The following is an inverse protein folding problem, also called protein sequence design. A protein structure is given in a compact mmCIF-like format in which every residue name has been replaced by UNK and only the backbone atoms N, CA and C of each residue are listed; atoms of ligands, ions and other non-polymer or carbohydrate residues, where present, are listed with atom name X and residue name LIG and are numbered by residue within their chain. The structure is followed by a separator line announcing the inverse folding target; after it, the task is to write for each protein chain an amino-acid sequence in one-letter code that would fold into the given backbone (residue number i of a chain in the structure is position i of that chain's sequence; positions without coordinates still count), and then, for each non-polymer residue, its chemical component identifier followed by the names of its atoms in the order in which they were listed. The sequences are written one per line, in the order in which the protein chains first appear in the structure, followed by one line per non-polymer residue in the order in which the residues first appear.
data_IF_126148060878
#
_entry.id   IF_126148060878
#
_cell.length_a   1.000
_cell.length_b   1.000
_cell.length_c   1.000
_cell.angle_alpha   90.00
_cell.angle_beta   90.00
_cell.angle_gamma   90.00
#
_symmetry.space_group_name_H-M   'P 1'
#
loop_
_entity.id
_entity.type
_entity.pdbx_description
1 polymer ?
#
# COMPACT_ATOMS: atom_id res chain seq x y z
N UNK A 1 -1.38 -10.21 -20.02
CA UNK A 1 -0.71 -9.54 -18.65
C UNK A 1 -1.85 -9.42 -17.76
N UNK A 2 -2.17 -9.88 -16.50
CA UNK A 2 -2.99 -9.70 -15.49
C UNK A 2 -3.20 -8.38 -14.98
N UNK A 3 -4.62 -7.67 -15.38
CA UNK A 3 -4.36 -6.30 -14.49
C UNK A 3 -4.38 -6.10 -13.58
N UNK A 4 -3.47 -5.49 -12.72
CA UNK A 4 -2.83 -5.52 -11.30
C UNK A 4 -4.14 -5.62 -9.92
N UNK A 5 -5.64 -4.96 -10.42
CA UNK A 5 -6.54 -5.29 -9.40
C UNK A 5 -6.96 -7.01 -9.42
N UNK A 6 -6.57 -7.62 -9.74
CA UNK A 6 -6.36 -8.89 -9.89
C UNK A 6 -5.74 -9.74 -9.14
N UNK A 7 -4.11 -8.93 -8.71
CA UNK A 7 -3.32 -9.34 -7.51
C UNK A 7 -4.52 -9.07 -6.11
N UNK A 8 -4.43 -10.39 -5.72
CA UNK A 8 -5.21 -10.19 -4.59
C UNK A 8 -4.99 -10.79 -3.54
N UNK A 9 -4.99 -10.51 -1.88
CA UNK A 9 -4.22 -11.06 -0.61
C UNK A 9 -5.41 -10.12 0.79
N UNK A 10 -5.45 -11.14 1.40
CA UNK A 10 -6.04 -11.17 2.64
C UNK A 10 -5.30 -11.65 3.73
N UNK A 11 -3.69 -11.66 3.47
CA UNK A 11 -3.26 -11.78 4.44
C UNK A 11 -3.40 -12.95 5.57
N UNK A 12 -4.08 -13.59 4.94
CA UNK A 12 -3.98 -15.03 5.91
C UNK A 12 -2.59 -16.14 6.43
N UNK A 13 -1.91 -15.93 5.01
CA UNK A 13 -0.75 -16.63 5.39
C UNK A 13 0.00 -16.17 3.80
N UNK A 14 1.34 -15.56 3.97
CA UNK A 14 2.22 -15.03 3.39
C UNK A 14 2.47 -16.37 2.01
N UNK A 15 1.75 -16.74 1.15
CA UNK A 15 2.15 -16.76 0.18
C UNK A 15 3.37 -16.64 -0.80
N UNK A 16 4.10 -16.99 -0.32
CA UNK A 16 5.78 -16.57 -1.16
C UNK A 16 6.15 -17.99 -1.98
N UNK A 17 5.09 -18.63 -2.12
CA UNK A 17 5.35 -19.58 -3.57
C UNK A 17 5.34 -19.05 -4.72
N UNK A 18 3.70 -18.70 -4.92
CA UNK A 18 3.49 -17.82 -6.42
C UNK A 18 3.25 -16.68 -5.92
N UNK A 19 2.84 -15.45 -4.93
CA UNK A 19 2.32 -14.33 -4.98
C UNK A 19 3.45 -12.93 -4.78
N UNK A 20 4.50 -13.59 -3.48
CA UNK A 20 5.54 -12.88 -3.17
C UNK A 20 6.65 -13.29 -3.11
N UNK A 21 7.87 -12.50 -3.27
CA UNK A 21 9.06 -12.89 -2.57
C UNK A 21 9.50 -11.80 -1.59
N UNK A 22 10.45 -12.40 -1.06
CA UNK A 22 10.55 -11.30 0.33
C UNK A 22 12.20 -11.22 -0.36
N UNK A 23 12.88 -10.12 -0.96
CA UNK A 23 13.90 -9.42 -0.93
C UNK A 23 14.69 -8.99 -0.48
N UNK A 24 13.69 -8.74 1.12
CA UNK A 24 14.45 -7.80 2.58
C UNK A 24 13.73 -8.53 3.54
N UNK A 25 14.74 -8.15 4.40
CA UNK A 25 13.70 -8.08 5.92
C UNK A 25 13.41 -9.32 6.42
N UNK A 26 12.26 -9.73 7.55
CA UNK A 26 11.48 -11.00 7.75
C UNK A 26 10.30 -10.32 7.60
N UNK A 27 9.46 -9.93 6.51
CA UNK A 27 8.10 -9.81 6.39
C UNK A 27 7.29 -11.05 6.81
N UNK A 28 5.86 -11.04 7.75
CA UNK A 28 5.73 -11.72 8.05
C UNK A 28 4.26 -12.01 9.04
N UNK A 29 3.25 -13.02 8.38
CA UNK A 29 1.77 -12.80 8.80
C UNK A 29 1.42 -13.31 10.38
N UNK A 30 0.75 -12.82 10.73
CA UNK A 30 0.29 -12.81 12.12
C UNK A 30 -1.18 -11.99 12.23
N UNK A 31 -2.27 -12.83 13.14
CA UNK A 31 -3.51 -11.97 13.18
C UNK A 31 -4.56 -11.37 11.68
N UNK A 32 -3.96 -12.35 10.46
CA UNK A 32 -4.62 -11.78 9.55
C UNK A 32 -4.63 -10.91 8.59
N UNK A 33 -2.65 -10.44 9.41
CA UNK A 33 -2.32 -9.01 8.63
C UNK A 33 -1.09 -9.36 8.49
N UNK A 34 -0.48 -8.20 6.82
CA UNK A 34 1.16 -8.50 7.00
C UNK A 34 1.97 -7.75 8.00
N UNK A 35 2.64 -8.04 8.65
CA UNK A 35 3.42 -7.15 9.17
C UNK A 35 5.15 -7.04 8.39
N UNK A 36 5.38 -5.60 8.37
CA UNK A 36 6.24 -4.81 7.89
C UNK A 36 7.42 -4.14 9.09
N UNK A 37 8.53 -4.66 8.79
CA UNK A 37 9.49 -4.23 10.11
C UNK A 37 10.28 -2.73 9.14
N UNK A 38 11.20 -2.45 9.60
CA UNK A 38 12.61 -1.73 9.18
C UNK A 38 12.92 -2.87 8.06
N UNK A 39 13.41 -2.03 6.63
CA UNK A 39 13.80 -2.82 6.09
C UNK A 39 13.54 -4.01 5.48
N UNK A 40 12.34 -4.53 6.14
CA UNK A 40 10.77 -5.28 5.14
C UNK A 40 10.87 -4.65 3.76
N UNK A 41 10.96 -5.79 2.97
CA UNK A 41 10.69 -5.74 1.12
C UNK A 41 10.22 -6.51 0.52
N UNK A 42 8.57 -6.79 0.74
CA UNK A 42 7.59 -7.97 -0.18
C UNK A 42 7.37 -7.53 -1.32
N UNK A 43 8.09 -8.10 -2.18
CA UNK A 43 7.50 -7.91 -3.99
C UNK A 43 6.84 -8.77 -4.47
N UNK A 44 5.83 -8.05 -5.27
CA UNK A 44 4.72 -9.24 -6.36
C UNK A 44 5.75 -10.20 -7.33
N UNK A 45 5.53 -11.71 -7.52
CA UNK A 45 6.48 -12.11 -8.69
C UNK A 45 6.06 -12.33 -9.74
N UNK A 46 4.90 -11.71 -10.37
CA UNK A 46 4.59 -11.21 -11.84
C UNK A 46 4.05 -9.63 -11.67
N UNK A 47 4.57 -9.37 -13.04
CA UNK A 47 4.26 -8.37 -13.53
C UNK A 47 2.51 -8.44 -13.90
N UNK A 48 2.16 -7.10 -13.55
CA UNK A 48 0.82 -6.43 -13.92
C UNK A 48 0.44 -5.17 -14.95
N UNK A 49 -0.55 -5.18 -15.74
CA UNK A 49 -1.48 -4.13 -16.56
C UNK A 49 -2.01 -3.46 -15.44
N UNK A 50 -1.31 -2.11 -15.66
CA UNK A 50 -1.70 -1.15 -14.99
C UNK A 50 -2.33 -0.20 -15.68
N UNK A 51 -2.52 0.05 -16.67
CA UNK A 51 -3.70 0.70 -17.66
C UNK A 51 -4.80 0.39 -17.57
N UNK A 52 -5.79 1.33 -16.85
CA UNK A 52 -7.59 1.27 -16.68
C UNK A 52 -7.53 0.51 -15.29
N UNK A 53 -6.39 0.19 -14.50
CA UNK A 53 -6.59 -0.47 -13.41
C UNK A 53 -5.96 0.04 -11.87
N UNK A 54 -6.08 -0.94 -11.14
CA UNK A 54 -5.77 0.23 -9.65
C UNK A 54 -5.10 -1.02 -8.78
N UNK A 55 -4.42 -0.03 -7.54
CA UNK A 55 -4.02 -0.83 -6.01
C UNK A 55 -5.12 -0.17 -4.95
N UNK A 56 -5.61 -1.08 -4.59
CA UNK A 56 -6.69 -1.06 -3.07
C UNK A 56 -5.58 -2.02 -2.28
N UNK A 57 -5.56 -0.66 -0.83
CA UNK A 57 -4.76 -1.95 0.11
C UNK A 57 -5.51 -0.94 1.23
N UNK A 58 -5.72 -1.75 2.76
CA UNK A 58 -6.37 -1.56 4.04
C UNK A 58 -4.45 -1.34 4.71
N UNK A 59 -4.52 -0.08 5.55
CA UNK A 59 -3.34 0.41 6.15
C UNK A 59 -4.21 0.10 7.58
N UNK A 60 -3.61 -0.98 8.33
CA UNK A 60 -4.46 -1.55 9.18
C UNK A 60 -3.35 -0.64 10.74
N UNK A 61 -2.16 -0.83 10.69
CA UNK A 61 -1.47 0.00 11.68
C UNK A 61 -0.30 1.50 10.35
N UNK A 62 -0.14 2.25 10.52
CA UNK A 62 0.93 2.89 9.69
C UNK A 62 1.92 3.25 10.72
N UNK A 63 3.20 2.87 9.66
CA UNK A 63 4.36 3.44 9.62
C UNK A 63 4.54 3.01 8.21
N UNK A 64 5.29 4.22 7.36
CA UNK A 64 5.41 4.58 5.89
C UNK A 64 5.68 3.14 5.24
N UNK A 65 5.83 2.31 4.17
CA UNK A 65 5.15 3.33 2.82
C UNK A 65 4.91 2.17 1.86
N UNK A 66 3.64 1.47 0.93
CA UNK A 66 3.41 0.93 0.17
C UNK A 66 4.56 1.90 -1.90
N UNK A 67 5.46 0.47 -2.48
CA UNK A 67 5.81 1.24 -3.57
C UNK A 67 5.44 0.21 -5.15
N UNK A 68 5.15 1.12 -6.04
CA UNK A 68 5.34 0.51 -6.96
C UNK A 68 6.14 0.51 -7.82
N UNK A 69 6.52 -0.04 -8.43
CA UNK A 69 7.89 -0.12 -9.37
C UNK A 69 7.39 -0.52 -11.31
N UNK A 70 7.94 -0.06 -12.07
CA UNK A 70 7.82 -0.44 -13.46
C UNK A 70 8.21 -1.55 -13.35
N UNK A 71 8.10 -2.64 -14.75
CA UNK A 71 9.22 -3.39 -14.98
C UNK A 71 10.22 -3.39 -15.54
N UNK A 72 11.05 -2.55 -15.69
CA UNK A 72 12.11 -1.94 -16.07
C UNK A 72 12.81 -1.10 -14.84
N UNK A 73 12.19 -1.39 -13.91
CA UNK A 73 12.71 0.05 -12.48
C UNK A 73 13.14 1.47 -12.90
N UNK A 74 12.60 1.69 -14.37
CA UNK A 74 12.89 3.13 -15.04
C UNK A 74 11.53 4.58 -14.52
N UNK A 75 11.06 4.00 -13.92
CA UNK A 75 10.10 4.94 -13.23
C UNK A 75 9.51 4.00 -12.19
N UNK A 76 9.52 4.43 -10.98
CA UNK A 76 8.92 4.62 -9.80
C UNK A 76 7.97 5.57 -8.91
N UNK A 77 6.60 4.96 -8.75
CA UNK A 77 5.72 5.82 -7.70
C UNK A 77 6.07 5.02 -6.31
N UNK A 78 6.13 5.51 -5.37
CA UNK A 78 6.19 5.36 -3.94
C UNK A 78 5.14 6.04 -3.50
N UNK A 79 4.39 5.44 -2.62
CA UNK A 79 2.80 5.30 -1.54
C UNK A 79 3.11 5.39 -0.60
N UNK A 80 2.66 6.97 0.36
CA UNK A 80 3.17 6.70 1.67
C UNK A 80 3.12 7.58 2.28
N UNK A 81 3.24 7.61 3.66
CA UNK A 81 2.98 8.24 4.94
C UNK A 81 4.60 9.44 4.60
N UNK A 82 4.30 10.98 4.95
CA UNK A 82 5.68 11.65 4.92
C UNK A 82 5.96 11.91 6.72
N UNK A 83 7.08 12.00 6.43
CA UNK A 83 7.69 12.08 8.05
C UNK A 83 6.90 13.59 8.63
N UNK A 84 5.89 14.19 8.36
CA UNK A 84 4.90 14.84 9.20
C UNK A 84 3.51 14.60 8.96
N UNK A 85 2.93 13.08 8.57
CA UNK A 85 2.05 12.20 8.63
C UNK A 85 1.10 12.72 7.43
N UNK A 86 1.37 13.21 6.60
CA UNK A 86 0.75 13.30 5.31
C UNK A 86 1.05 11.97 4.23
N UNK A 87 -0.09 11.80 3.70
CA UNK A 87 0.02 10.78 2.51
C UNK A 87 0.32 11.41 1.28
N UNK A 88 1.48 10.82 0.85
CA UNK A 88 2.49 11.23 -0.64
C UNK A 88 2.50 10.38 -1.50
N UNK A 89 2.55 10.98 -2.64
CA UNK A 89 2.48 10.10 -4.33
C UNK A 89 4.04 10.49 -5.08
N UNK A 90 5.01 9.67 -4.80
CA UNK A 90 6.45 10.25 -4.86
C UNK A 90 6.78 9.65 -6.18
N UNK A 91 6.79 10.45 -7.45
CA UNK A 91 7.96 9.85 -8.60
C UNK A 91 8.87 10.00 -8.27
N UNK A 92 9.45 8.97 -8.23
CA UNK A 92 11.14 9.08 -8.10
C UNK A 92 12.45 9.70 -8.68
N UNK A 93 11.56 9.81 -10.07
CA UNK A 93 12.57 9.84 -11.38
C UNK A 93 12.14 11.33 -12.16
N UNK A 94 11.00 11.89 -12.13
CA UNK A 94 10.75 13.06 -13.01
C UNK A 94 10.64 14.48 -12.02
N UNK A 95 9.83 13.91 -11.02
CA UNK A 95 9.14 15.48 -9.98
C UNK A 95 8.29 15.19 -9.15
N UNK A 96 8.61 15.52 -8.00
CA UNK A 96 8.11 15.11 -6.78
C UNK A 96 5.99 15.54 -7.13
N UNK A 97 5.74 14.37 -7.06
CA UNK A 97 3.47 14.76 -6.84
C UNK A 97 3.30 14.84 -5.47
N UNK A 98 3.76 16.09 -4.71
CA UNK A 98 2.94 15.94 -3.58
C UNK A 98 1.17 16.15 -3.49
N UNK A 99 0.61 14.82 -3.04
CA UNK A 99 -1.16 15.13 -3.47
C UNK A 99 -1.90 15.63 -2.54
N UNK A 100 -1.32 15.07 -1.39
CA UNK A 100 -1.58 15.60 -0.10
C UNK A 100 -0.69 15.66 1.25
N UNK A 101 -1.09 17.22 1.92
CA UNK A 101 -0.84 17.82 3.20
C UNK A 101 -2.14 18.04 4.04
N UNK A 102 -2.28 16.76 5.48
CA UNK A 102 -3.02 17.07 6.42
C UNK A 102 -2.67 16.18 7.64
N UNK A 103 -2.86 16.76 8.23
CA UNK A 103 -3.32 15.78 9.78
C UNK A 103 -3.26 14.14 9.72
N UNK A 104 -2.42 13.07 9.93
CA UNK A 104 -2.89 12.18 9.74
C UNK A 104 -4.05 11.44 10.67
N UNK A 105 -4.83 11.30 9.59
CA UNK A 105 -6.23 10.92 10.62
C UNK A 105 -6.55 9.18 10.32
N UNK A 106 -5.93 8.13 11.14
CA UNK A 106 -5.51 6.86 11.03
C UNK A 106 -7.02 6.25 10.49
N UNK A 107 -8.08 6.83 11.02
CA UNK A 107 -9.54 6.35 10.85
C UNK A 107 -9.96 6.69 9.33
N UNK A 108 -10.11 7.83 9.15
CA UNK A 108 -9.99 8.14 7.94
C UNK A 108 -8.72 8.08 6.72
N UNK A 109 -7.76 7.48 6.59
CA UNK A 109 -6.88 6.86 6.04
C UNK A 109 -6.09 5.92 6.14
N UNK A 110 -7.90 4.89 6.74
CA UNK A 110 -7.48 3.39 6.71
C UNK A 110 -7.11 2.84 5.39
N UNK A 111 -8.19 3.65 4.11
CA UNK A 111 -8.23 2.46 2.82
C UNK A 111 -7.38 3.20 1.73
N UNK A 112 -6.54 2.84 1.31
CA UNK A 112 -5.89 3.67 0.31
C UNK A 112 -6.09 3.09 -1.42
N UNK A 113 -6.08 3.73 -2.22
CA UNK A 113 -6.27 3.63 -3.29
C UNK A 113 -5.87 4.01 -4.46
N UNK A 114 -4.99 3.98 -5.53
CA UNK A 114 -4.29 4.35 -6.56
C UNK A 114 -4.85 3.68 -7.82
N UNK A 115 -5.38 4.03 -8.73
CA UNK A 115 -6.22 3.95 -9.91
C UNK A 115 -5.60 4.76 -11.78
N UNK A 116 -5.19 4.25 -12.06
CA UNK A 116 -4.95 4.58 -13.73
C UNK A 116 -6.72 4.89 -14.49
N UNK A 117 -7.12 5.91 -14.79
CA UNK A 117 -8.19 6.15 -15.86
C UNK A 117 -7.87 6.74 -16.95
N UNK A 118 -7.97 6.03 -17.90
CA UNK A 118 -7.68 6.42 -19.19
C UNK A 118 -5.98 7.59 -19.21
N UNK A 119 -4.92 7.00 -18.60
CA UNK A 119 -3.66 7.88 -18.50
C UNK A 119 -3.64 9.08 -17.49
N UNK A 120 -4.54 8.92 -16.02
CA UNK A 120 -5.37 9.95 -15.57
C UNK A 120 -4.54 8.85 -14.15
N UNK A 121 -3.15 9.39 -13.09
CA UNK A 121 -3.35 8.65 -11.64
C UNK A 121 -4.60 9.54 -10.77
N UNK A 122 -4.93 8.87 -10.06
CA UNK A 122 -5.78 9.33 -9.24
C UNK A 122 -5.99 8.71 -7.62
N UNK A 123 -5.07 9.41 -6.87
CA UNK A 123 -5.38 9.11 -5.46
C UNK A 123 -6.51 9.61 -4.65
N UNK A 124 -7.19 7.96 -3.75
CA UNK A 124 -8.71 7.71 -3.27
C UNK A 124 -7.57 7.51 -1.66
N UNK A 125 -8.51 7.96 -0.89
CA UNK A 125 -8.20 7.23 0.56
C UNK A 125 -10.02 7.31 0.71
N UNK A 126 -10.65 6.63 1.92
CA UNK A 126 -11.36 5.70 2.29
C UNK A 126 -11.23 5.41 3.86
N UNK A 127 -12.33 5.83 5.09
CA UNK A 127 -12.37 5.11 6.27
C UNK A 127 -12.98 3.99 6.36
N UNK A 128 -13.67 3.34 5.13
CA UNK A 128 -14.81 2.27 5.23
C UNK A 128 -14.39 1.16 3.76
N UNK A 129 -13.54 2.04 3.13
CA UNK A 129 -13.10 1.38 1.62
C UNK A 129 -14.52 1.28 0.37
N UNK A 130 -15.34 1.95 0.81
CA UNK A 130 -16.73 1.67 0.23
C UNK A 130 -17.34 3.25 -0.45
N UNK A 131 -16.41 4.72 1.00
CA UNK A 131 -16.85 5.75 0.32
C UNK A 131 -15.77 6.67 0.24
N UNK A 132 -15.33 6.54 -1.22
CA UNK A 132 -13.52 7.09 -1.46
C UNK A 132 -13.86 8.67 -2.03
N UNK A 133 -12.73 9.58 -1.11
CA UNK A 133 -12.18 11.02 -1.47
C UNK A 133 -11.20 10.61 -2.34
N UNK A 134 -11.35 12.03 -3.12
CA UNK A 134 -9.92 11.89 -3.95
C UNK A 134 -9.33 12.78 -3.16
N UNK A 135 -8.18 12.69 -3.19
CA UNK A 135 -6.86 13.16 -2.50
C UNK A 135 -6.34 14.29 -3.98
N UNK A 136 -6.33 13.73 -5.08
CA UNK A 136 -5.92 14.47 -6.55
C UNK A 136 -5.18 13.43 -7.23
N UNK A 137 -5.15 14.43 -8.34
CA UNK A 137 -4.98 13.70 -9.88
C UNK A 137 -3.66 14.30 -10.51
N UNK A 138 -3.00 13.02 -11.37
CA UNK A 138 -2.01 13.78 -12.38
C UNK A 138 -1.93 12.45 -13.71
N UNK A 139 -0.81 13.25 -14.26
CA UNK A 139 -1.11 12.19 -15.78
C UNK A 139 0.31 10.83 -15.37
N UNK A 140 -0.76 10.05 -15.79
CA UNK A 140 0.12 8.83 -15.25
C UNK A 140 1.81 8.78 -15.89
N UNK A 141 2.41 9.01 -14.81
CA UNK A 141 4.02 8.73 -15.62
C UNK A 141 4.33 7.14 -15.48
N UNK A 142 3.29 6.32 -15.15
CA UNK A 142 3.75 4.87 -15.03
C UNK A 142 3.64 4.04 -16.70
N UNK A 143 4.58 3.05 -17.22
CA UNK A 143 3.96 2.35 -18.24
C UNK A 143 3.06 1.23 -17.79
N UNK A 144 2.64 0.95 -18.95
CA UNK A 144 1.28 -0.21 -19.17
C UNK A 144 1.80 -1.26 -18.10
N UNK A 145 2.89 -1.49 -18.04
CA UNK A 145 3.44 -3.08 -16.74
C UNK A 145 4.10 -2.45 -16.02
N UNK A 146 3.89 -3.16 -14.83
CA UNK A 146 4.20 -2.54 -13.58
C UNK A 146 4.42 -4.16 -12.52
N UNK A 147 5.11 -3.63 -11.28
CA UNK A 147 5.20 -4.58 -10.36
C UNK A 147 5.12 -4.23 -9.02
N UNK A 148 3.98 -4.72 -8.52
CA UNK A 148 3.84 -4.26 -6.76
C UNK A 148 5.05 -4.39 -5.66
N UNK A 149 5.47 -3.35 -5.02
CA UNK A 149 6.04 -4.05 -3.86
C UNK A 149 5.63 -3.18 -3.07
N UNK A 150 5.57 -4.04 -1.25
CA UNK A 150 5.38 -3.73 -0.03
C UNK A 150 6.77 -3.17 0.84
N UNK A 151 6.86 -2.00 1.26
CA UNK A 151 8.12 -1.52 1.75
C UNK A 151 8.00 -0.96 2.60
N UNK A 152 9.05 -1.04 3.84
CA UNK A 152 9.04 -0.28 4.96
C UNK A 152 10.22 0.22 4.78
N UNK A 153 10.15 1.47 4.88
CA UNK A 153 11.47 2.02 4.65
C UNK A 153 11.44 3.33 5.38
N UNK A 154 12.13 3.63 6.40
CA UNK A 154 12.39 4.51 7.95
C UNK A 154 12.76 4.06 9.21
N UNK A 155 13.22 5.29 10.08
CA UNK A 155 13.64 5.10 10.67
C UNK A 155 12.76 4.88 12.26
N UNK A 156 13.02 3.36 12.74
CA UNK A 156 11.82 3.24 13.53
C UNK A 156 11.59 2.00 13.97
N UNK A 157 11.37 1.27 15.30
CA UNK A 157 10.94 0.27 15.46
C UNK A 157 9.30 -0.19 15.60
N UNK A 158 8.64 0.48 14.89
CA UNK A 158 7.03 -0.13 14.93
C UNK A 158 6.91 -0.17 13.50
N UNK A 159 6.06 -1.45 13.41
CA UNK A 159 5.93 -2.19 12.05
C UNK A 159 4.86 -1.25 11.92
N UNK A 160 4.46 -1.21 9.95
CA UNK A 160 3.84 -1.29 9.55
C UNK A 160 2.45 -2.93 9.37
N UNK A 161 1.54 -2.41 9.27
CA UNK A 161 0.39 -3.38 9.55
C UNK A 161 -0.24 -2.94 8.26
N UNK A 162 -0.46 -4.06 7.18
CA UNK A 162 -1.38 -3.72 5.75
C UNK A 162 -1.78 -5.23 5.64
N UNK A 163 -3.18 -5.10 4.93
CA UNK A 163 -4.46 -6.09 5.01
C UNK A 163 -4.76 -5.77 3.45
N UNK A 164 -5.84 -6.52 2.85
CA UNK A 164 -7.03 -6.54 1.86
C UNK A 164 -6.53 -6.16 0.83
N UNK A 165 -5.23 -6.38 0.34
CA UNK A 165 -4.86 -6.25 -1.14
C UNK A 165 -5.92 -6.51 -2.34
N UNK A 166 -6.57 -5.18 -3.12
CA UNK A 166 -7.94 -5.59 -3.99
C UNK A 166 -8.81 -5.88 -3.69
N UNK A 167 -9.07 -6.54 -2.36
CA UNK A 167 -9.63 -7.27 -2.16
C UNK A 167 -11.43 -6.08 -1.57
N UNK A 168 -12.62 -6.81 -1.87
CA UNK A 168 -13.67 -6.39 -2.10
C UNK A 168 -13.88 -5.75 -0.63
N UNK A 169 -14.12 -4.50 -0.08
CA UNK A 169 -14.24 -3.76 1.15
C UNK A 169 -15.59 -3.97 2.21
N UNK A 170 -16.43 -5.08 1.85
CA UNK A 170 -17.59 -5.34 2.88
C UNK A 170 -16.89 -5.88 3.72
N UNK A 171 -15.56 -6.41 4.03
CA UNK A 171 -15.29 -6.97 5.48
C UNK A 171 -15.59 -5.87 6.67
N UNK A 172 -16.30 -6.10 7.61
CA UNK A 172 -16.42 -5.58 8.61
C UNK A 172 -14.92 -5.16 9.39
N UNK A 173 -14.82 -4.03 9.48
CA UNK A 173 -13.33 -3.49 10.47
C UNK A 173 -12.95 -4.54 11.72
N UNK A 174 -11.72 -5.10 11.35
CA UNK A 174 -11.35 -5.76 12.13
C UNK A 174 -11.28 -4.83 13.14
N UNK A 175 -11.91 -4.61 14.55
CA UNK A 175 -12.10 -4.14 15.52
C UNK A 175 -10.87 -3.87 16.09
N UNK A 176 -10.37 -2.90 15.99
CA UNK A 176 -9.01 -2.20 16.47
C UNK A 176 -8.92 -2.96 17.38
N UNK A 177 -7.67 -3.71 18.04
CA UNK A 177 -7.57 -4.73 19.22
C UNK A 177 -7.26 -3.87 20.23
N UNK A 178 -8.51 -3.83 20.83
CA UNK A 178 -8.56 -3.30 22.24
C UNK A 178 -7.65 -4.49 23.24
N UNK A 179 -7.02 -4.90 22.79
CA UNK A 179 -6.07 -5.76 23.60
C UNK A 179 -5.44 -5.19 24.43
N UNK A 180 -5.99 -5.28 25.87
CA UNK A 180 -5.23 -5.27 26.85
C UNK A 180 -3.93 -5.39 27.14
N UNK A 181 -3.22 -4.05 27.77
CA UNK A 181 -2.25 -3.71 28.50
C UNK A 181 -2.30 -4.76 29.84
N UNK A 182 -1.64 -6.33 29.58
CA UNK A 182 -1.04 -6.74 30.35
C UNK A 182 0.02 -6.26 30.64
N UNK A 183 0.03 -5.18 32.05
CA UNK A 183 0.76 -4.72 32.83
C UNK A 183 1.04 -6.20 33.84
N UNK A 184 2.84 -6.82 33.60
CA UNK A 184 3.20 -7.75 34.57
C UNK A 184 4.04 -6.91 35.57
N UNK A 185 4.11 -6.79 36.34
CA UNK A 185 4.70 -6.67 37.46
C UNK A 185 4.71 -4.56 37.84
#
# INVERSE_FOLDING_TARGET
MAKLETLTDDFTTLDTTIKWAILGGGPYVSGGTLHLGEDDYLEAQSDYEFTDSHLLLEIVRGNPAPTLYSADFSTAIQFGLDGIGGIGVVDLLATEFLIHTGPLDPAALRWWKLRDESGTLILETSPDGSNWTSRGTAANPLPSTVRMALIQSGVGSDLSEVDNINLPTDIPPIPADTGRFFAFF
#
